data_IF_935951430503
#
_entry.id   IF_935951430503
#
_cell.length_a   1.000
_cell.length_b   1.000
_cell.length_c   1.000
_cell.angle_alpha   90.00
_cell.angle_beta   90.00
_cell.angle_gamma   90.00
#
_symmetry.space_group_name_H-M   'P 1'
#
loop_
_entity.id
_entity.type
_entity.pdbx_description
1 polymer ?
#
# COMPACT_ATOMS: atom_id res chain seq x y z
N UNK A 1 -10.77 -3.09 -1.11
CA UNK A 1 -9.41 -3.66 -1.03
C UNK A 1 -8.68 -4.15 -1.15
N UNK A 2 -7.29 -4.57 -1.97
CA UNK A 2 -7.03 -6.19 -2.35
C UNK A 2 -6.10 -6.49 -0.96
N UNK A 3 -6.66 -8.02 -0.53
CA UNK A 3 -5.94 -8.93 0.90
C UNK A 3 -4.38 -8.24 0.67
N UNK A 4 -3.63 -8.18 -0.48
CA UNK A 4 -2.01 -8.12 -0.30
C UNK A 4 -2.30 -6.58 -0.14
N UNK A 5 -2.73 -5.46 -0.58
CA UNK A 5 -2.78 -3.79 -0.09
C UNK A 5 -2.78 -4.11 1.11
N UNK A 6 -3.53 -4.44 1.76
CA UNK A 6 -3.76 -4.46 3.27
C UNK A 6 -3.00 -4.76 4.24
N UNK A 7 -2.21 -6.03 3.48
CA UNK A 7 -1.37 -6.67 4.35
C UNK A 7 0.32 -5.84 4.35
N UNK A 8 0.28 -4.86 3.22
CA UNK A 8 1.24 -4.13 2.99
C UNK A 8 1.01 -2.65 4.08
N UNK A 9 0.01 -2.35 3.89
CA UNK A 9 -0.29 -1.49 5.14
C UNK A 9 -0.34 -1.56 6.37
N UNK A 10 -0.68 -2.47 6.38
CA UNK A 10 -0.65 -2.98 8.10
C UNK A 10 1.06 -3.16 7.86
N UNK A 11 1.86 -3.71 7.98
CA UNK A 11 3.27 -3.97 8.16
C UNK A 11 4.00 -2.59 7.58
N UNK A 12 3.57 -1.63 6.85
CA UNK A 12 4.46 -0.63 6.70
C UNK A 12 3.75 0.36 8.05
N UNK A 13 2.65 0.77 8.10
CA UNK A 13 2.27 1.82 8.89
C UNK A 13 2.04 0.99 10.23
N UNK A 14 1.39 -0.10 10.88
CA UNK A 14 0.77 -0.67 12.02
C UNK A 14 1.96 -1.65 12.42
N UNK A 15 2.65 -2.09 11.94
CA UNK A 15 4.13 -2.96 12.56
C UNK A 15 5.05 -2.36 12.17
N UNK A 16 5.25 -1.02 11.52
CA UNK A 16 6.71 -0.40 11.20
C UNK A 16 7.76 -1.20 10.63
N UNK A 17 7.46 -2.22 9.65
CA UNK A 17 8.38 -3.10 8.98
C UNK A 17 9.18 -1.86 7.90
N UNK A 18 9.99 -2.67 7.34
CA UNK A 18 11.23 -1.81 6.36
C UNK A 18 9.95 -2.59 4.75
N UNK A 19 10.12 -2.39 3.83
CA UNK A 19 9.63 -2.53 2.38
C UNK A 19 10.45 -3.83 2.29
N UNK A 20 11.41 -4.03 2.69
CA UNK A 20 12.56 -5.14 1.98
C UNK A 20 12.40 -6.44 2.73
N UNK A 21 12.10 -6.10 4.46
CA UNK A 21 11.06 -7.19 5.36
C UNK A 21 9.76 -7.47 4.88
N UNK A 22 9.16 -6.53 4.37
CA UNK A 22 7.78 -7.03 3.43
C UNK A 22 8.18 -7.73 2.41
N UNK A 23 8.84 -7.56 1.67
CA UNK A 23 9.23 -8.49 0.34
C UNK A 23 9.36 -9.31 0.62
N UNK A 24 10.49 -9.99 1.93
CA UNK A 24 10.78 -11.27 2.23
C UNK A 24 9.56 -12.13 2.82
N UNK A 25 8.95 -11.35 3.37
CA UNK A 25 7.90 -12.09 4.02
C UNK A 25 6.95 -12.98 2.96
N UNK A 26 6.40 -11.34 2.47
CA UNK A 26 5.39 -11.98 1.17
C UNK A 26 5.80 -12.64 0.00
N UNK A 27 7.29 -12.65 0.26
CA UNK A 27 7.72 -13.82 -1.15
C UNK A 27 7.25 -12.61 -2.01
N UNK A 28 7.47 -11.54 -2.70
CA UNK A 28 7.55 -10.72 -3.44
C UNK A 28 8.84 -9.65 -3.86
N UNK A 29 8.91 -9.30 -5.13
CA UNK A 29 9.52 -8.30 -5.42
C UNK A 29 9.39 -7.06 -4.96
N UNK A 30 10.21 -6.33 -4.10
CA UNK A 30 10.43 -4.82 -3.57
C UNK A 30 9.81 -3.89 -5.01
N UNK A 31 9.68 -4.39 -6.10
CA UNK A 31 9.08 -3.59 -6.99
C UNK A 31 7.60 -3.69 -7.20
N UNK A 32 7.29 -4.96 -7.05
CA UNK A 32 5.77 -5.13 -6.90
C UNK A 32 5.09 -3.99 -5.32
N UNK A 33 5.63 -3.98 -4.24
CA UNK A 33 5.21 -3.74 -3.24
C UNK A 33 5.32 -2.11 -3.24
N UNK A 34 6.30 -1.55 -4.38
CA UNK A 34 6.12 0.27 -4.76
C UNK A 34 4.44 0.50 -5.87
N UNK A 35 4.25 -0.99 -6.75
CA UNK A 35 3.39 -0.96 -7.12
C UNK A 35 2.15 -0.51 -6.17
N UNK A 36 2.25 -1.50 -5.49
CA UNK A 36 0.98 -1.62 -4.84
C UNK A 36 0.81 -0.54 -4.10
N UNK A 37 1.52 0.20 -3.20
CA UNK A 37 1.64 1.52 -2.62
C UNK A 37 1.06 3.41 -3.41
N UNK A 38 1.83 2.79 -4.93
CA UNK A 38 1.39 3.75 -5.41
C UNK A 38 -0.39 3.76 -5.89
N UNK A 39 -0.81 2.13 -6.43
CA UNK A 39 -2.25 1.99 -6.53
C UNK A 39 -3.33 2.23 -4.99
N UNK A 40 -2.64 2.39 -3.74
CA UNK A 40 -3.11 2.76 -2.97
C UNK A 40 -3.40 4.18 -2.84
N UNK A 41 -2.13 5.02 -3.13
CA UNK A 41 -1.88 6.17 -3.25
C UNK A 41 -3.26 6.70 -4.42
N UNK A 42 -3.36 6.29 -5.20
CA UNK A 42 -3.94 6.65 -6.38
C UNK A 42 -5.52 6.18 -5.97
N UNK A 43 -6.20 5.47 -5.32
CA UNK A 43 -7.42 5.05 -4.80
C UNK A 43 -7.66 6.17 -3.38
N UNK A 44 -6.72 6.20 -2.74
CA UNK A 44 -6.77 7.69 -2.28
C UNK A 44 -6.96 9.14 -2.38
N UNK A 45 -6.11 9.55 -3.00
CA UNK A 45 -6.53 10.94 -4.04
C UNK A 45 -8.00 10.71 -4.99
N UNK A 46 -8.00 9.35 -5.66
CA UNK A 46 -9.86 9.50 -6.34
C UNK A 46 -10.34 9.47 -5.24
N UNK A 47 -10.31 8.74 -3.62
CA UNK A 47 -11.49 9.36 -2.73
C UNK A 47 -11.23 10.86 -2.20
N UNK A 48 -10.72 11.47 -1.93
CA UNK A 48 -10.02 12.74 -1.38
C UNK A 48 -10.75 14.10 -2.81
N UNK A 49 -10.61 13.95 -3.69
CA UNK A 49 -11.08 14.59 -5.12
C UNK A 49 -12.12 14.27 -4.95
N UNK A 50 -13.04 13.75 -4.54
CA UNK A 50 -14.59 13.42 -4.84
C UNK A 50 -15.06 14.03 -3.80
N UNK A 51 -14.28 14.24 -2.73
CA UNK A 51 -14.74 14.49 -1.29
C UNK A 51 -14.58 16.18 -0.77
N UNK A 52 -14.01 16.71 -1.97
CA UNK A 52 -13.42 18.37 -1.51
C UNK A 52 -14.45 19.03 -2.97
N UNK A 53 -14.84 17.75 -3.86
CA UNK A 53 -15.69 19.20 -5.08
C UNK A 53 -17.09 19.01 -4.99
N UNK A 54 -17.34 19.45 -3.29
CA UNK A 54 -18.91 19.23 -3.42
C UNK A 54 -19.02 20.56 -2.56
#
# INVERSE_FOLDING_TARGET
MDSSEQQLLRGLYLEGKTISCMARELQVSRKTLYQWRLRIQQKAVGLLGNTFAR
#
